data_IF_347974491576
#
_entry.id   IF_347974491576
#
_cell.length_a   1.000
_cell.length_b   1.000
_cell.length_c   1.000
_cell.angle_alpha   90.00
_cell.angle_beta   90.00
_cell.angle_gamma   90.00
#
_symmetry.space_group_name_H-M   'P 1'
#
loop_
_entity.id
_entity.type
_entity.pdbx_description
1 polymer ?
#
# COMPACT_ATOMS: atom_id res chain seq x y z
N UNK A 1 5.95 -24.77 4.32
CA UNK A 1 4.58 -24.21 5.14
C UNK A 1 4.26 -22.67 5.33
N UNK A 2 4.96 -23.08 7.25
CA UNK A 2 4.76 -21.77 7.81
C UNK A 2 5.28 -21.00 7.64
N UNK A 3 6.59 -20.93 6.78
CA UNK A 3 7.16 -19.61 6.44
C UNK A 3 6.23 -18.96 5.23
N UNK A 4 5.92 -19.81 4.55
CA UNK A 4 5.09 -18.73 3.42
C UNK A 4 3.73 -18.66 3.41
N UNK A 5 2.73 -19.05 4.80
CA UNK A 5 1.72 -18.46 5.76
C UNK A 5 2.06 -17.07 6.20
N UNK A 6 3.42 -17.17 6.66
CA UNK A 6 4.05 -15.76 7.49
C UNK A 6 4.31 -14.57 6.61
N UNK A 7 5.15 -14.90 5.08
CA UNK A 7 4.85 -14.02 4.12
C UNK A 7 3.30 -13.53 4.08
N UNK A 8 2.40 -14.26 2.96
CA UNK A 8 1.02 -13.82 2.83
C UNK A 8 0.50 -13.14 3.64
N UNK A 9 0.25 -13.55 5.36
CA UNK A 9 -0.45 -12.62 6.30
C UNK A 9 0.97 -11.38 6.38
N UNK A 10 2.12 -11.08 6.38
CA UNK A 10 2.86 -9.92 6.36
C UNK A 10 2.04 -9.10 5.31
N UNK A 11 2.37 -9.35 4.05
CA UNK A 11 1.98 -9.00 2.40
C UNK A 11 0.91 -8.42 2.99
N UNK A 12 -0.20 -9.15 3.01
CA UNK A 12 -1.80 -8.80 3.65
C UNK A 12 -1.40 -7.63 4.47
N UNK A 13 -1.17 -7.75 5.47
CA UNK A 13 -1.35 -6.50 6.32
C UNK A 13 -0.61 -5.44 5.66
N UNK A 14 0.98 -5.41 5.00
CA UNK A 14 1.63 -4.37 4.27
C UNK A 14 0.53 -3.44 3.51
N UNK A 15 -0.27 -4.41 2.37
CA UNK A 15 -0.88 -3.94 1.60
C UNK A 15 -1.94 -2.85 2.24
N UNK A 16 -2.90 -3.82 3.30
CA UNK A 16 -3.44 -3.25 3.85
C UNK A 16 -3.34 -1.79 4.78
N UNK A 17 -2.16 -2.07 5.29
CA UNK A 17 -1.75 -0.88 5.82
C UNK A 17 -1.23 0.54 5.05
N UNK A 18 -0.67 0.38 3.87
CA UNK A 18 -0.32 1.26 2.49
C UNK A 18 -1.48 1.88 1.87
N UNK A 19 -2.50 0.55 1.79
CA UNK A 19 -4.34 1.14 1.36
C UNK A 19 -5.00 2.40 2.32
N UNK A 20 -4.92 2.01 3.34
CA UNK A 20 -5.40 2.97 4.26
C UNK A 20 -4.15 3.99 4.76
N UNK A 21 -3.28 4.50 4.19
CA UNK A 21 -2.92 5.72 4.19
C UNK A 21 -3.71 6.46 3.46
N UNK A 22 -4.50 6.05 2.87
CA UNK A 22 -5.26 7.26 2.12
C UNK A 22 -6.50 7.65 2.90
N UNK A 23 -7.26 6.74 4.09
CA UNK A 23 -7.60 7.27 4.62
C UNK A 23 -7.42 8.22 5.94
N UNK A 24 -6.14 7.73 6.11
CA UNK A 24 -5.53 9.11 6.74
C UNK A 24 -5.04 10.31 6.24
N UNK A 25 -4.97 10.68 5.09
CA UNK A 25 -5.38 11.89 4.19
C UNK A 25 -6.65 12.34 4.57
N UNK A 26 -7.19 11.31 4.10
CA UNK A 26 -8.70 11.94 4.20
C UNK A 26 -9.24 12.37 5.59
N UNK A 27 -8.54 11.62 6.51
CA UNK A 27 -9.13 11.84 8.00
C UNK A 27 -8.33 13.35 8.43
N UNK A 28 -7.56 13.79 8.21
CA UNK A 28 -6.90 15.23 8.09
C UNK A 28 -7.50 16.31 7.54
N UNK A 29 -8.36 15.92 6.38
CA UNK A 29 -8.72 17.01 5.85
C UNK A 29 -10.23 17.35 6.57
N UNK A 30 -10.52 15.87 6.85
CA UNK A 30 -11.89 16.12 7.49
C UNK A 30 -11.82 17.03 8.81
N UNK A 31 -10.41 17.16 9.73
CA UNK A 31 -10.18 17.62 10.52
C UNK A 31 -9.47 18.60 10.44
N UNK A 32 -9.36 19.32 9.13
CA UNK A 32 -8.68 20.30 8.44
C UNK A 32 -7.09 20.72 8.93
N UNK A 33 -6.70 19.54 9.40
CA UNK A 33 -5.46 19.53 10.02
C UNK A 33 -4.14 18.31 8.78
N UNK A 34 -3.89 18.92 7.29
CA UNK A 34 -3.51 18.32 6.83
C UNK A 34 -2.01 17.38 6.63
N UNK A 35 -1.44 18.80 7.27
CA UNK A 35 0.02 18.54 7.80
C UNK A 35 0.42 17.42 8.56
N UNK A 36 -0.41 17.60 9.83
CA UNK A 36 -0.16 16.52 10.97
C UNK A 36 -0.82 14.79 10.14
N UNK A 37 -1.78 14.82 9.35
CA UNK A 37 -2.23 13.35 8.42
C UNK A 37 -0.89 13.16 7.46
N UNK A 38 -0.79 14.11 6.80
CA UNK A 38 0.55 13.47 5.87
C UNK A 38 1.93 13.43 6.75
N UNK A 39 2.04 13.57 8.06
CA UNK A 39 3.29 13.25 9.05
C UNK A 39 2.73 12.05 9.20
N UNK A 40 1.82 11.65 10.00
CA UNK A 40 1.20 10.05 10.48
C UNK A 40 0.92 9.22 9.09
N UNK A 41 1.02 9.97 7.78
CA UNK A 41 0.77 9.20 6.43
C UNK A 41 2.16 8.72 5.99
N UNK A 42 3.45 9.29 6.32
CA UNK A 42 4.62 9.54 6.34
C UNK A 42 5.41 8.19 7.12
N UNK A 43 4.80 8.23 8.30
CA UNK A 43 5.19 7.19 9.75
C UNK A 43 4.89 5.89 9.17
N UNK A 44 3.44 5.83 8.59
CA UNK A 44 2.59 4.71 8.06
C UNK A 44 3.34 3.98 7.08
N UNK A 45 3.71 4.78 6.41
CA UNK A 45 4.36 4.46 5.05
C UNK A 45 5.81 3.87 5.27
N UNK A 46 6.30 4.26 6.22
CA UNK A 46 8.01 4.12 6.61
C UNK A 46 7.66 2.38 7.10
N UNK A 47 6.68 2.45 8.34
CA UNK A 47 6.53 1.56 8.80
C UNK A 47 6.57 0.59 7.63
N UNK A 48 5.67 0.19 7.03
CA UNK A 48 4.87 -0.17 6.02
C UNK A 48 6.13 -0.78 4.92
N UNK A 49 6.31 0.13 4.52
CA UNK A 49 8.14 -0.07 3.55
C UNK A 49 9.19 -1.25 4.24
N UNK A 50 9.24 -0.50 5.75
CA UNK A 50 10.73 -1.23 6.12
C UNK A 50 9.90 -2.49 6.83
N UNK A 51 8.72 -3.18 6.83
CA UNK A 51 8.09 -4.03 6.71
C UNK A 51 8.38 -5.04 5.24
N UNK A 52 7.91 -4.69 4.48
CA UNK A 52 8.38 -5.20 3.04
C UNK A 52 9.89 -5.25 2.76
N UNK A 53 10.95 -4.70 3.06
CA UNK A 53 12.34 -4.36 3.46
C UNK A 53 12.42 -6.01 3.96
N UNK A 54 12.17 -6.09 5.43
CA UNK A 54 12.52 -6.96 5.93
C UNK A 54 11.94 -8.67 6.04
N UNK A 55 10.71 -8.27 5.07
CA UNK A 55 9.70 -9.82 4.13
C UNK A 55 10.82 -10.20 3.20
N UNK A 56 12.07 -9.58 2.55
CA UNK A 56 13.07 -9.61 1.48
C UNK A 56 13.80 -11.61 1.79
N UNK A 57 14.13 -11.18 2.67
CA UNK A 57 15.23 -12.11 3.09
C UNK A 57 14.08 -13.18 3.03
N UNK A 58 12.67 -13.09 3.76
CA UNK A 58 11.85 -14.90 3.60
C UNK A 58 11.84 -15.13 2.21
N UNK A 59 11.56 -14.17 1.33
CA UNK A 59 11.25 -14.34 -0.10
C UNK A 59 12.17 -14.76 -0.59
N UNK A 60 13.71 -14.00 -0.41
CA UNK A 60 14.76 -14.89 -0.52
C UNK A 60 15.00 -16.19 -0.67
N UNK A 61 14.58 -16.80 0.25
CA UNK A 61 15.09 -17.67 0.83
C UNK A 61 14.01 -18.79 0.26
N UNK A 62 12.58 -18.70 -0.44
CA UNK A 62 12.25 -19.23 -0.75
C UNK A 62 12.56 -19.56 -2.59
N UNK A 63 13.37 -18.59 -3.38
CA UNK A 63 14.18 -18.91 -3.97
C UNK A 63 15.57 -19.72 -4.24
N UNK A 64 16.09 -19.30 -2.82
CA UNK A 64 17.33 -20.35 -2.85
C UNK A 64 16.66 -21.58 -2.64
N UNK A 65 15.95 -22.27 -1.86
CA UNK A 65 14.62 -23.53 -1.51
C UNK A 65 14.55 -23.70 -3.85
N UNK A 66 14.24 -23.10 -4.04
CA UNK A 66 13.47 -23.62 -5.21
C UNK A 66 14.16 -23.73 -5.95
N UNK A 67 15.94 -23.27 -6.21
CA UNK A 67 17.58 -23.71 -6.40
C UNK A 67 17.84 -24.98 -5.99
N UNK A 68 17.59 -26.01 -4.89
CA UNK A 68 17.77 -26.56 -4.28
C UNK A 68 16.75 -28.05 -4.86
N UNK A 69 15.87 -27.90 -5.04
CA UNK A 69 14.74 -28.42 -4.87
C UNK A 69 13.92 -28.80 -6.63
N UNK A 70 14.10 -29.19 -7.12
CA UNK A 70 13.59 -29.34 -8.69
C UNK A 70 12.19 -29.48 -8.49
N UNK A 71 11.49 -30.18 -7.01
CA UNK A 71 10.01 -30.16 -6.87
C UNK A 71 9.26 -29.08 -6.45
N UNK A 72 10.28 -27.96 -5.78
CA UNK A 72 9.72 -26.74 -5.41
C UNK A 72 9.51 -25.41 -6.44
N UNK A 73 7.91 -25.89 -6.87
CA UNK A 73 7.48 -24.46 -7.48
C UNK A 73 7.23 -23.11 -7.22
N UNK A 74 7.99 -22.48 -7.28
CA UNK A 74 8.33 -20.90 -7.06
C UNK A 74 7.51 -19.77 -7.47
N UNK A 75 6.92 -19.92 -8.88
CA UNK A 75 6.00 -19.36 -9.60
C UNK A 75 4.46 -19.25 -8.99
N UNK A 76 4.10 -20.27 -8.66
CA UNK A 76 2.32 -20.38 -7.84
C UNK A 76 2.55 -19.59 -6.65
N UNK A 77 3.56 -19.63 -5.60
CA UNK A 77 4.35 -19.20 -4.58
C UNK A 77 3.97 -17.58 -4.64
N UNK A 78 5.04 -17.35 -5.62
CA UNK A 78 5.10 -15.59 -6.14
C UNK A 78 3.47 -15.17 -6.43
N UNK A 79 2.66 -15.39 -7.26
CA UNK A 79 1.43 -15.27 -7.32
C UNK A 79 0.48 -15.39 -6.66
N UNK A 80 0.51 -16.47 -5.20
CA UNK A 80 0.17 -16.60 -3.98
C UNK A 80 0.46 -15.31 -3.46
N UNK A 81 1.09 -14.46 -3.17
CA UNK A 81 2.09 -13.32 -2.30
C UNK A 81 1.14 -11.79 -2.90
N UNK A 82 1.33 -12.06 -4.81
CA UNK A 82 0.39 -11.36 -4.88
C UNK A 82 -0.81 -11.42 -5.12
N UNK A 83 -1.69 -12.27 -4.71
CA UNK A 83 -3.20 -12.51 -3.93
C UNK A 83 -3.29 -11.92 -2.72
N UNK A 84 -2.34 -12.26 -1.99
CA UNK A 84 -2.30 -11.48 -0.49
C UNK A 84 -2.36 -10.17 -0.65
N UNK A 85 -1.58 -9.46 -1.79
CA UNK A 85 -1.20 -8.23 -1.56
C UNK A 85 -2.55 -7.45 -1.93
N UNK A 86 -3.63 -8.44 -2.90
CA UNK A 86 -5.05 -8.32 -3.70
C UNK A 86 -5.99 -7.98 -2.75
N UNK A 87 -5.45 -9.16 -1.61
CA UNK A 87 -7.01 -9.57 0.01
C UNK A 87 -6.33 -8.19 0.23
N UNK A 88 -4.80 -7.86 1.05
CA UNK A 88 -4.97 -6.44 1.75
C UNK A 88 -5.54 -5.40 1.08
N UNK A 89 -5.63 -5.31 -0.09
CA UNK A 89 -6.01 -4.14 -0.88
C UNK A 89 -7.45 -4.03 -0.22
N UNK A 90 -8.35 -5.23 -1.20
CA UNK A 90 -9.48 -5.18 -0.59
C UNK A 90 -10.34 -5.25 1.27
N UNK A 91 -9.46 -5.65 1.99
CA UNK A 91 -9.74 -5.78 3.31
C UNK A 91 -9.49 -4.16 4.00
N UNK A 92 -8.45 -3.21 3.10
CA UNK A 92 -8.33 -1.82 3.26
C UNK A 92 -9.56 -1.47 2.73
N UNK A 93 -10.13 -1.48 1.20
CA UNK A 93 -10.86 -0.85 1.03
C UNK A 93 -12.35 -1.00 1.82
N UNK A 94 -13.23 -2.45 2.33
CA UNK A 94 -14.13 -2.47 3.18
C UNK A 94 -13.57 -1.85 4.64
N UNK A 95 -12.79 -1.63 5.09
CA UNK A 95 -12.29 -0.98 6.19
C UNK A 95 -12.14 0.28 6.53
N UNK A 96 -12.18 1.19 4.96
CA UNK A 96 -12.07 2.48 4.75
C UNK A 96 -13.00 3.38 5.48
N UNK A 97 -14.35 3.24 5.13
CA UNK A 97 -14.89 4.34 5.77
C UNK A 97 -15.01 4.62 7.15
N UNK A 98 -14.42 3.06 8.11
CA UNK A 98 -14.35 3.35 9.54
C UNK A 98 -13.36 3.98 10.07
N UNK A 99 -12.12 3.37 8.68
CA UNK A 99 -10.49 4.50 9.23
C UNK A 99 -10.83 5.24 8.62
N UNK A 100 -11.36 5.81 7.78
CA UNK A 100 -11.23 7.03 7.94
C UNK A 100 -11.57 8.21 8.91
N UNK A 101 -12.63 7.65 9.87
CA UNK A 101 -13.26 8.11 10.92
C UNK A 101 -12.04 8.15 12.09
N UNK A 102 -11.57 6.85 12.48
CA UNK A 102 -10.61 6.71 13.28
C UNK A 102 -9.28 7.42 13.28
N UNK A 103 -9.00 7.26 11.72
CA UNK A 103 -7.58 8.21 11.64
C UNK A 103 -8.05 10.22 11.87
N UNK A 104 -9.52 10.73 11.68
CA UNK A 104 -9.60 11.95 11.73
C UNK A 104 -9.51 12.33 13.20
N UNK A 105 -9.79 11.07 14.45
CA UNK A 105 -9.41 11.28 15.63
C UNK A 105 -8.22 11.42 16.12
N UNK A 106 -7.56 10.34 14.80
CA UNK A 106 -6.03 10.34 15.41
C UNK A 106 -4.64 11.44 15.41
N UNK A 107 -5.76 12.18 14.17
CA UNK A 107 -4.95 13.26 13.76
C UNK A 107 -4.98 14.40 14.85
N UNK A 108 -6.20 14.73 15.12
CA UNK A 108 -6.82 15.64 16.40
C UNK A 108 -5.65 15.01 17.77
N UNK A 109 -5.24 13.39 18.11
CA UNK A 109 -4.58 13.38 18.85
C UNK A 109 -3.24 13.58 18.81
N UNK A 110 -2.65 13.75 17.85
CA UNK A 110 -1.54 14.00 17.34
C UNK A 110 -1.23 15.40 17.55
N UNK A 111 -1.94 16.41 17.22
CA UNK A 111 -1.84 17.43 17.42
C UNK A 111 -2.07 18.08 19.21
N UNK A 112 -2.70 16.99 20.07
CA UNK A 112 -2.91 17.69 21.20
C UNK A 112 -1.96 16.60 22.18
N UNK A 113 -1.30 15.75 21.65
CA UNK A 113 0.03 15.42 22.08
C UNK A 113 1.39 16.07 21.84
N UNK A 114 1.60 16.57 20.43
CA UNK A 114 2.91 17.40 19.99
C UNK A 114 3.90 16.61 19.17
N UNK A 115 3.83 15.65 19.79
CA UNK A 115 4.38 13.94 18.62
C UNK A 115 4.34 12.97 18.89
N UNK A 116 4.62 12.11 17.75
CA UNK A 116 4.42 10.61 17.71
C UNK A 116 4.70 9.80 19.15
N UNK A 117 6.03 9.99 19.64
CA UNK A 117 6.00 9.44 20.58
C UNK A 117 5.43 9.30 22.36
N UNK A 118 5.14 10.40 22.16
CA UNK A 118 3.81 11.25 22.61
C UNK A 118 2.54 10.74 23.30
N UNK A 119 2.08 10.37 21.73
CA UNK A 119 0.72 9.90 21.40
C UNK A 119 0.72 8.36 20.93
N UNK A 120 1.44 7.72 21.02
CA UNK A 120 1.42 6.51 21.27
C UNK A 120 1.71 5.89 22.93
N UNK A 121 2.37 6.21 23.75
CA UNK A 121 2.47 6.33 25.44
C UNK A 121 1.02 6.69 25.81
N UNK A 122 0.14 8.02 25.06
CA UNK A 122 -1.12 8.27 25.00
C UNK A 122 -1.99 7.02 25.12
N UNK A 123 -2.18 6.66 23.88
CA UNK A 123 -2.70 5.58 23.36
C UNK A 123 -2.54 4.01 23.86
N UNK A 124 -1.46 3.74 24.44
CA UNK A 124 -1.31 2.28 25.06
C UNK A 124 -1.74 2.37 26.98
N UNK A 125 -2.39 3.73 27.16
CA UNK A 125 -2.48 3.92 28.35
C UNK A 125 -4.42 2.69 27.89
N UNK A 126 -4.49 1.71 28.69
CA UNK A 126 -5.82 0.30 28.22
C UNK A 126 -6.54 1.04 28.85
N UNK A 127 -7.01 2.23 29.82
CA UNK A 127 -8.11 2.78 30.39
C UNK A 127 -8.81 3.48 28.98
N UNK A 128 -8.39 3.93 27.97
CA UNK A 128 -8.70 4.97 26.92
C UNK A 128 -9.25 3.48 25.61
N UNK A 129 -8.70 2.84 25.48
CA UNK A 129 -8.89 1.86 24.17
C UNK A 129 -10.16 0.91 24.37
N UNK A 130 -10.84 0.59 25.03
CA UNK A 130 -12.36 0.20 25.53
C UNK A 130 -13.07 0.87 25.28
N UNK A 131 -13.01 2.57 25.40
CA UNK A 131 -13.80 3.37 24.53
C UNK A 131 -13.50 3.46 23.23
N UNK A 132 -12.84 3.42 22.94
CA UNK A 132 -12.20 3.29 21.47
C UNK A 132 -12.72 2.53 20.07
N UNK A 133 -13.10 1.41 20.90
CA UNK A 133 -13.87 -0.14 19.95
C UNK A 133 -14.85 0.44 19.67
N UNK A 134 -15.84 1.19 20.87
CA UNK A 134 -16.92 0.93 20.91
C UNK A 134 -17.29 1.96 19.63
N UNK A 135 -16.65 3.12 18.62
CA UNK A 135 -16.48 3.88 17.72
C UNK A 135 -16.94 2.88 16.58
N UNK A 136 -16.28 1.57 16.95
CA UNK A 136 -15.94 1.20 15.30
C UNK A 136 -17.60 0.66 14.82
N UNK A 137 -18.08 1.51 13.92
CA UNK A 137 -19.46 1.47 13.28
C UNK A 137 -18.95 0.57 12.39
N UNK A 138 -20.00 -0.39 12.12
CA UNK A 138 -19.64 -0.96 10.62
C UNK A 138 -19.95 -0.36 9.27
N UNK A 139 -18.89 -0.52 8.48
CA UNK A 139 -19.30 0.59 7.24
C UNK A 139 -20.40 -0.47 6.44
N UNK A 140 -21.51 0.71 6.44
CA UNK A 140 -22.48 0.70 5.76
C UNK A 140 -22.71 0.91 4.06
N UNK A 141 -23.26 -0.31 3.20
CA UNK A 141 -22.91 -0.33 1.69
C UNK A 141 -23.49 0.79 1.44
N UNK A 142 -24.50 1.74 1.81
CA UNK A 142 -24.48 3.07 0.95
C UNK A 142 -23.58 4.11 1.29
N UNK A 143 -22.22 3.75 2.21
CA UNK A 143 -21.27 4.67 2.48
C UNK A 143 -20.15 4.15 1.70
N UNK A 144 -20.21 2.83 1.07
CA UNK A 144 -19.53 2.20 0.25
C UNK A 144 -19.73 2.66 -1.58
N UNK A 145 -21.40 2.80 -1.51
CA UNK A 145 -21.47 2.98 -2.72
C UNK A 145 -21.46 5.01 -2.91
N UNK A 146 -21.77 6.01 -1.99
CA UNK A 146 -21.51 7.29 -1.92
C UNK A 146 -20.14 7.46 -2.47
N UNK A 147 -18.94 6.35 -2.54
CA UNK A 147 -17.44 6.85 -2.55
C UNK A 147 -17.31 5.95 -3.50
N UNK A 148 -18.01 5.95 -4.42
CA UNK A 148 -17.51 5.56 -5.94
C UNK A 148 -18.03 6.08 -6.83
N UNK A 149 -19.48 6.59 -6.37
CA UNK A 149 -20.68 7.19 -7.65
C UNK A 149 -19.73 8.70 -7.93
N UNK A 150 -19.02 9.06 -9.30
CA UNK A 150 -19.22 10.38 -9.71
C UNK A 150 -17.89 10.27 -10.81
N UNK A 151 -17.40 11.23 -11.37
CA UNK A 151 -16.24 11.42 -12.57
C UNK A 151 -15.13 11.16 -12.49
N UNK A 152 -14.86 10.28 -13.17
CA UNK A 152 -13.42 9.36 -12.43
C UNK A 152 -12.35 10.39 -12.96
N UNK A 153 -11.46 10.42 -12.23
CA UNK A 153 -9.75 11.66 -12.40
C UNK A 153 -9.27 10.35 -13.37
N UNK A 154 -9.27 9.89 -15.52
CA UNK A 154 -8.70 8.68 -15.58
C UNK A 154 -7.48 8.87 -15.43
N UNK A 155 -6.77 9.83 -15.76
CA UNK A 155 -5.25 10.08 -15.76
C UNK A 155 -4.49 9.26 -14.13
N UNK A 156 -5.44 10.00 -13.69
CA UNK A 156 -4.59 9.86 -12.16
C UNK A 156 -4.84 7.74 -11.32
N UNK A 157 -6.20 7.48 -11.78
CA UNK A 157 -6.40 6.51 -11.69
C UNK A 157 -5.32 5.47 -12.27
N UNK A 158 -4.77 5.97 -13.89
CA UNK A 158 -4.18 4.98 -14.64
C UNK A 158 -2.54 5.35 -14.00
N UNK A 159 -2.45 6.06 -13.88
CA UNK A 159 -1.27 6.10 -13.35
C UNK A 159 -0.55 5.95 -11.80
N UNK A 160 -1.69 5.82 -10.98
CA UNK A 160 -2.02 4.86 -9.96
C UNK A 160 -2.41 3.25 -9.62
N UNK A 161 -2.32 3.39 -10.83
CA UNK A 161 -2.63 1.10 -10.84
C UNK A 161 -1.36 0.98 -12.03
N UNK A 162 -0.82 1.79 -12.68
CA UNK A 162 0.67 1.42 -13.04
C UNK A 162 2.25 1.49 -12.16
N UNK A 163 1.81 2.33 -11.00
CA UNK A 163 2.66 2.76 -10.18
C UNK A 163 2.41 1.55 -9.40
N UNK A 164 1.68 1.24 -8.74
CA UNK A 164 1.22 0.38 -7.42
C UNK A 164 1.37 -1.24 -8.82
N UNK A 165 1.28 -1.24 -9.76
CA UNK A 165 1.62 -2.63 -10.34
C UNK A 165 2.98 -2.72 -10.25
N UNK A 166 3.73 -1.76 -11.11
CA UNK A 166 5.27 -2.04 -10.74
C UNK A 166 5.72 -2.12 -9.40
N UNK A 167 5.21 -1.16 -8.26
CA UNK A 167 5.77 -1.26 -7.08
C UNK A 167 5.45 -3.37 -6.44
N UNK A 168 4.06 -3.52 -6.70
CA UNK A 168 3.92 -5.03 -5.98
C UNK A 168 4.56 -5.82 -6.99
N UNK A 169 5.00 -5.53 -8.02
CA UNK A 169 5.90 -7.35 -9.02
C UNK A 169 6.87 -6.95 -9.07
N UNK A 170 7.73 -5.60 -9.03
CA UNK A 170 9.31 -5.06 -8.83
C UNK A 170 10.36 -6.10 -8.25
N UNK A 171 10.20 -6.19 -6.64
CA UNK A 171 10.68 -7.17 -6.30
C UNK A 171 10.50 -8.81 -6.43
N UNK A 172 9.01 -9.36 -6.67
CA UNK A 172 8.68 -10.23 -6.82
C UNK A 172 9.39 -11.05 -7.98
N UNK A 173 9.48 -10.09 -9.06
CA UNK A 173 9.96 -10.30 -10.75
C UNK A 173 11.27 -10.22 -10.37
N UNK A 174 11.90 -9.82 -9.84
CA UNK A 174 13.95 -9.30 -9.55
C UNK A 174 14.33 -10.65 -8.67
N UNK A 175 12.98 -11.41 -7.99
CA UNK A 175 13.66 -12.85 -7.66
C UNK A 175 13.39 -13.73 -8.83
N UNK A 176 12.41 -13.30 -9.02
CA UNK A 176 12.02 -14.74 -9.77
C UNK A 176 12.73 -14.79 -11.36
N UNK A 177 13.60 -13.42 -11.95
CA UNK A 177 14.67 -13.42 -12.23
C UNK A 177 16.03 -14.08 -12.47
N UNK A 178 16.10 -13.68 -10.83
CA UNK A 178 17.13 -14.62 -10.19
C UNK A 178 17.03 -16.12 -10.01
N UNK A 179 15.91 -16.51 -9.72
CA UNK A 179 15.36 -17.68 -10.00
C UNK A 179 15.83 -18.63 -11.39
N UNK A 180 15.42 -17.89 -12.64
CA UNK A 180 15.60 -18.34 -14.18
C UNK A 180 17.21 -18.18 -14.35
N UNK A 181 17.85 -17.34 -14.25
CA UNK A 181 18.94 -17.01 -14.50
C UNK A 181 20.37 -17.19 -13.27
N UNK A 182 20.34 -18.24 -13.01
CA UNK A 182 21.24 -18.59 -11.91
C UNK A 182 22.43 -17.77 -11.49
N UNK A 183 23.12 -17.55 -13.21
CA UNK A 183 24.08 -17.40 -13.40
C UNK A 183 24.46 -15.45 -12.76
N UNK A 184 23.09 -15.07 -12.84
CA UNK A 184 23.14 -13.57 -12.94
C UNK A 184 22.45 -13.36 -11.56
N UNK A 185 22.13 -13.99 -10.69
CA UNK A 185 21.65 -14.18 -9.14
C UNK A 185 21.96 -12.61 -8.97
N UNK A 186 23.07 -12.32 -8.29
CA UNK A 186 22.97 -11.26 -7.50
C UNK A 186 22.53 -9.85 -8.58
N UNK A 187 22.58 -10.03 -9.56
CA UNK A 187 22.57 -8.75 -10.44
C UNK A 187 21.16 -8.43 -10.63
N UNK A 188 20.29 -10.21 -10.63
CA UNK A 188 19.15 -9.56 -10.90
C UNK A 188 17.87 -9.46 -9.67
N UNK A 189 18.84 -9.96 -8.25
CA UNK A 189 18.55 -9.64 -7.10
C UNK A 189 18.47 -7.85 -6.76
N UNK A 190 19.55 -7.29 -7.15
CA UNK A 190 20.21 -5.76 -6.80
C UNK A 190 19.23 -5.13 -7.59
N UNK A 191 18.84 -5.36 -8.93
CA UNK A 191 17.50 -4.56 -9.87
C UNK A 191 16.30 -4.11 -8.94
N UNK A 192 15.88 -5.17 -8.25
CA UNK A 192 14.73 -4.64 -7.46
C UNK A 192 14.80 -3.50 -6.19
N UNK A 193 16.22 -2.70 -6.01
CA UNK A 193 15.94 -1.33 -5.39
C UNK A 193 16.16 -0.28 -6.42
N UNK A 194 16.54 -0.83 -7.34
CA UNK A 194 15.98 0.15 -8.57
C UNK A 194 14.59 0.26 -9.23
N UNK A 195 14.08 -0.82 -9.56
CA UNK A 195 12.67 -0.91 -9.54
C UNK A 195 11.89 -0.20 -8.00
N UNK A 196 12.17 -0.56 -7.06
CA UNK A 196 11.31 0.02 -6.32
C UNK A 196 11.82 1.39 -6.16
N UNK A 197 12.74 1.54 -6.33
CA UNK A 197 13.53 3.67 -6.11
C UNK A 197 12.60 4.42 -7.57
N UNK A 198 12.40 3.59 -8.82
CA UNK A 198 11.69 4.33 -10.09
C UNK A 198 10.31 4.26 -9.32
N UNK A 199 9.40 3.20 -8.97
CA UNK A 199 8.24 3.04 -8.68
C UNK A 199 7.70 4.62 -7.56
N UNK A 200 8.93 4.43 -6.48
CA UNK A 200 8.88 5.58 -5.45
C UNK A 200 8.97 7.00 -6.23
N UNK A 201 9.74 7.33 -6.79
CA UNK A 201 10.10 8.59 -8.13
C UNK A 201 8.67 8.49 -8.96
N UNK A 202 8.02 7.71 -9.42
CA UNK A 202 6.79 7.65 -10.18
C UNK A 202 5.91 8.55 -9.75
N UNK A 203 5.38 7.51 -8.10
CA UNK A 203 4.60 8.40 -7.08
C UNK A 203 4.43 9.72 -6.72
N UNK A 204 5.85 9.49 -6.21
CA UNK A 204 6.16 11.37 -5.42
C UNK A 204 6.03 12.44 -6.50
N UNK A 205 6.51 11.93 -8.26
CA UNK A 205 6.11 13.30 -9.15
C UNK A 205 4.84 13.17 -9.88
N UNK A 206 4.09 12.48 -10.23
CA UNK A 206 3.10 11.99 -10.64
C UNK A 206 1.73 12.29 -10.04
N UNK A 207 1.71 11.79 -8.50
CA UNK A 207 0.66 11.24 -7.84
C UNK A 207 0.20 12.47 -6.74
N UNK A 208 1.57 12.65 -5.99
CA UNK A 208 1.15 13.33 -5.00
C UNK A 208 0.71 14.76 -4.91
N UNK A 209 1.47 15.46 -6.18
CA UNK A 209 0.97 16.59 -6.08
C UNK A 209 -0.21 16.96 -6.65
N UNK A 210 -0.86 16.03 -7.62
CA UNK A 210 -2.00 16.09 -7.95
C UNK A 210 -3.19 15.80 -6.93
N UNK A 211 -2.85 14.89 -5.62
CA UNK A 211 -3.56 14.64 -4.51
C UNK A 211 -3.21 16.03 -3.66
N UNK A 212 -2.23 16.40 -3.43
CA UNK A 212 -2.51 17.91 -2.60
C UNK A 212 -2.65 18.96 -3.53
N UNK A 213 -2.78 19.60 -4.69
CA UNK A 213 -3.22 19.99 -5.08
C UNK A 213 -5.22 20.23 -5.05
N UNK A 214 -5.27 18.75 -5.07
CA UNK A 214 -6.97 18.78 -5.07
C UNK A 214 -7.25 18.85 -3.11
N UNK A 215 -6.30 18.66 -2.41
CA UNK A 215 -6.46 18.50 -0.85
C UNK A 215 -6.64 20.13 -0.62
N UNK A 216 -5.81 20.54 -0.96
CA UNK A 216 -6.00 22.12 -0.65
C UNK A 216 -7.04 23.13 -1.30
N UNK A 217 -7.38 22.81 -2.50
CA UNK A 217 -8.28 23.15 -3.40
C UNK A 217 -9.68 22.75 -2.03
N UNK A 218 -9.87 21.99 -1.89
CA UNK A 218 -10.81 21.49 -0.95
C UNK A 218 -10.76 22.23 0.55
N UNK A 219 -9.71 22.46 1.22
CA UNK A 219 -9.16 23.04 2.18
C UNK A 219 -9.72 24.70 2.36
N UNK A 220 -9.72 25.32 0.97
CA UNK A 220 -9.92 26.72 0.54
C UNK A 220 -11.31 26.61 0.23
N UNK A 221 -12.37 25.79 0.03
CA UNK A 221 -13.82 25.52 -0.27
C UNK A 221 -14.02 25.94 -1.35
N UNK A 222 -13.19 25.50 -2.68
CA UNK A 222 -12.85 25.54 -3.80
C UNK A 222 -13.55 24.28 -4.32
N UNK A 223 -13.61 22.94 -3.49
CA UNK A 223 -14.01 21.83 -4.02
C UNK A 223 -14.38 21.11 -2.64
N UNK A 224 -15.22 20.45 -2.87
CA UNK A 224 -16.03 19.77 -2.26
C UNK A 224 -15.71 18.42 -0.96
N UNK A 225 -15.86 18.34 0.12
CA UNK A 225 -15.34 17.11 0.81
C UNK A 225 -15.40 15.84 -0.15
N UNK A 226 -16.97 15.75 -0.43
CA UNK A 226 -17.39 14.83 -0.94
C UNK A 226 -16.60 14.18 -2.32
N UNK A 227 -16.02 15.33 -3.22
CA UNK A 227 -15.34 15.14 -4.35
C UNK A 227 -13.88 14.72 -3.80
N UNK A 228 -13.22 14.47 -2.95
CA UNK A 228 -12.26 14.18 -1.97
C UNK A 228 -12.60 12.82 -1.85
N UNK A 229 -13.64 12.28 -0.79
CA UNK A 229 -14.19 11.40 -1.04
C UNK A 229 -13.83 10.38 -2.00
N UNK A 230 -14.92 10.87 -2.94
CA UNK A 230 -14.68 9.78 -3.95
C UNK A 230 -13.01 9.68 -4.80
N UNK A 231 -12.45 10.90 -5.01
CA UNK A 231 -10.97 10.64 -5.65
C UNK A 231 -10.17 9.57 -4.84
N UNK A 232 -10.14 9.50 -3.46
CA UNK A 232 -9.82 8.39 -2.44
C UNK A 232 -10.42 6.82 -2.80
N UNK A 233 -11.59 6.87 -3.27
CA UNK A 233 -12.40 5.79 -3.35
C UNK A 233 -11.59 5.13 -4.68
N UNK A 234 -11.90 5.85 -5.52
CA UNK A 234 -11.30 5.73 -7.31
C UNK A 234 -9.77 5.44 -7.06
N UNK A 235 -8.54 5.71 -6.20
CA UNK A 235 -7.50 5.48 -5.96
C UNK A 235 -6.94 4.01 -4.92
N UNK A 236 -8.08 3.50 -4.54
CA UNK A 236 -8.11 2.22 -3.80
C UNK A 236 -8.88 1.43 -5.09
N UNK A 237 -9.47 1.85 -5.55
CA UNK A 237 -9.77 1.07 -7.13
C UNK A 237 -9.06 0.68 -7.99
N UNK A 238 -8.56 1.66 -8.12
CA UNK A 238 -6.80 2.15 -8.85
C UNK A 238 -5.91 0.81 -8.45
N UNK A 239 -5.53 1.14 -6.86
CA UNK A 239 -4.57 0.14 -6.69
C UNK A 239 -5.03 -1.10 -6.41
N UNK A 240 -6.16 -1.67 -6.11
CA UNK A 240 -6.38 -2.69 -6.40
C UNK A 240 -6.17 -3.51 -7.77
N UNK A 241 -6.94 -2.73 -8.80
CA UNK A 241 -6.50 -2.95 -9.97
C UNK A 241 -5.10 -2.82 -10.36
N UNK A 242 -3.91 -2.69 -9.94
CA UNK A 242 -2.79 -2.44 -10.12
C UNK A 242 -2.28 -4.04 -9.22
N UNK A 243 -2.94 -4.10 -8.16
CA UNK A 243 -2.03 -5.32 -7.60
C UNK A 243 -2.67 -6.57 -8.67
N UNK A 244 -3.85 -6.54 -9.26
CA UNK A 244 -4.41 -7.74 -10.19
C UNK A 244 -3.69 -7.18 -11.53
N UNK A 245 -3.15 -6.17 -11.75
CA UNK A 245 -2.37 -6.23 -13.23
C UNK A 245 -0.98 -6.63 -12.88
N UNK A 246 -0.47 -6.98 -11.08
CA UNK A 246 0.89 -6.88 -11.23
C UNK A 246 0.83 -9.01 -11.01
N UNK A 247 -0.35 -9.26 -11.08
CA UNK A 247 0.01 -10.84 -11.50
C UNK A 247 -0.04 -11.13 -12.72
N UNK A 248 -0.40 -10.50 -13.45
CA UNK A 248 0.02 -10.85 -15.22
C UNK A 248 1.38 -10.32 -15.37
N UNK A 249 1.72 -9.19 -14.50
CA UNK A 249 2.97 -8.76 -15.01
C UNK A 249 4.62 -9.15 -13.88
N UNK A 250 3.95 -10.24 -13.71
CA UNK A 250 5.10 -11.25 -12.64
C UNK A 250 6.10 -11.63 -13.54
N UNK A 251 5.59 -12.69 -14.59
CA UNK A 251 6.48 -13.59 -15.72
C UNK A 251 7.13 -12.35 -16.75
N UNK A 252 6.26 -11.93 -17.23
CA UNK A 252 6.91 -10.90 -18.45
C UNK A 252 7.89 -9.59 -17.58
N UNK A 253 7.68 -9.08 -17.21
CA UNK A 253 8.72 -8.11 -16.26
C UNK A 253 9.82 -9.21 -15.61
N UNK A 254 9.97 -10.75 -14.89
CA UNK A 254 10.75 -11.50 -14.66
C UNK A 254 12.21 -11.62 -16.19
N UNK A 255 11.10 -12.07 -17.22
CA UNK A 255 12.01 -12.02 -18.47
C UNK A 255 12.66 -11.01 -18.98
N UNK A 256 12.28 -9.60 -18.87
CA UNK A 256 12.73 -8.26 -19.27
C UNK A 256 13.57 -7.97 -18.45
N UNK A 257 13.87 -8.24 -16.88
CA UNK A 257 14.63 -8.44 -16.18
C UNK A 257 16.14 -8.86 -16.36
N UNK A 258 15.42 -10.30 -17.05
CA UNK A 258 17.10 -11.02 -17.71
C UNK A 258 17.22 -10.72 -18.73
N UNK A 259 16.30 -10.35 -19.70
CA UNK A 259 16.89 -10.07 -20.99
C UNK A 259 18.16 -9.07 -20.63
N UNK A 260 17.99 -7.98 -19.61
CA UNK A 260 18.63 -6.24 -19.30
C UNK A 260 20.06 -6.75 -18.73
N UNK A 261 19.94 -7.77 -18.31
CA UNK A 261 21.23 -8.13 -17.04
C UNK A 261 22.22 -9.47 -17.57
N UNK A 262 21.53 -10.23 -18.99
CA UNK A 262 22.49 -10.60 -19.54
C UNK A 262 22.91 -10.49 -21.25
#
# INVERSE_FOLDING_TARGET
MIQLMMILMFTLVIHTVDSLSYALRLGGLRSRRITLALSLSGLLVLVSRTSNIAQGPMVGNMVDQALRTDSFRLEPRLHGIIAAATGGTLLAMFLFPSVVRLCSRMVVHLEAAGSFPKMARNLMSVSKWKNGMTYFKRPTLGMMKKLFDGPLPKRLMVLNMAVTAIYTVGVLSALYAAYLWPAFRLTASTSSGLINGLATILLTLLIDPRIALLSDKTLRGESSLGRMNRVFGHMMMSRMAGTLLAQLLLVPCAYWIGWIIG
#
